data_IF_991430531819
#
_entry.id   IF_991430531819
#
_cell.length_a   1.000
_cell.length_b   1.000
_cell.length_c   1.000
_cell.angle_alpha   90.00
_cell.angle_beta   90.00
_cell.angle_gamma   90.00
#
_symmetry.space_group_name_H-M   'P 1'
#
loop_
_entity.id
_entity.type
_entity.pdbx_description
1 polymer ?
#
# COMPACT_ATOMS: atom_id res chain seq x y z
N UNK A 1 19.10 1.17 -24.11
CA UNK A 1 18.18 1.48 -23.60
C UNK A 1 17.58 2.84 -24.10
N UNK A 2 16.59 2.97 -24.96
CA UNK A 2 16.04 4.74 -25.00
C UNK A 2 15.20 4.80 -23.77
N UNK A 3 15.22 5.68 -23.10
CA UNK A 3 14.80 6.17 -21.96
C UNK A 3 12.87 6.34 -22.78
N UNK A 4 12.15 5.40 -22.90
CA UNK A 4 10.61 6.11 -23.15
C UNK A 4 10.17 6.95 -22.13
N UNK A 5 10.37 8.80 -23.31
CA UNK A 5 9.74 10.01 -22.94
C UNK A 5 8.47 9.81 -22.61
N UNK A 6 7.54 9.52 -21.46
CA UNK A 6 6.83 9.50 -20.80
C UNK A 6 5.89 10.82 -21.31
N UNK A 7 5.18 10.97 -22.51
CA UNK A 7 4.23 12.10 -22.41
C UNK A 7 3.05 11.97 -21.86
N UNK A 8 3.25 12.74 -20.79
CA UNK A 8 1.97 12.55 -19.89
C UNK A 8 0.90 13.92 -20.36
N UNK A 9 -0.18 13.50 -20.53
CA UNK A 9 -1.24 14.50 -21.29
C UNK A 9 -1.65 15.62 -19.84
N UNK A 10 -1.07 16.61 -20.10
CA UNK A 10 -1.32 17.55 -18.98
C UNK A 10 -2.47 18.27 -18.89
N UNK A 11 -3.86 17.69 -19.11
CA UNK A 11 -5.32 18.03 -18.77
C UNK A 11 -6.10 16.84 -17.44
N UNK A 12 -5.09 16.18 -16.72
CA UNK A 12 -5.79 15.55 -16.07
C UNK A 12 -5.51 15.96 -14.60
N UNK A 13 -5.98 17.13 -13.72
CA UNK A 13 -6.05 17.15 -12.28
C UNK A 13 -5.69 16.74 -11.82
N UNK A 14 -4.21 16.36 -11.00
CA UNK A 14 -4.18 15.20 -9.81
C UNK A 14 -3.38 14.71 -10.46
N UNK A 15 -2.77 14.15 -11.88
CA UNK A 15 -2.62 13.21 -12.36
C UNK A 15 -0.69 13.31 -11.98
N UNK A 16 -0.14 14.59 -12.20
CA UNK A 16 1.35 14.58 -11.68
C UNK A 16 1.56 14.66 -10.14
N UNK A 17 0.33 14.57 -9.15
CA UNK A 17 0.25 14.70 -7.67
C UNK A 17 0.26 12.86 -7.45
N UNK A 18 -0.47 12.17 -8.33
CA UNK A 18 -0.63 11.27 -7.88
C UNK A 18 0.92 10.28 -8.85
N UNK A 19 1.46 11.00 -9.47
CA UNK A 19 2.91 10.27 -10.43
C UNK A 19 3.67 10.59 -9.28
N UNK A 20 3.77 11.90 -8.06
CA UNK A 20 4.74 12.08 -7.21
C UNK A 20 4.61 10.99 -5.62
N UNK A 21 3.38 10.73 -5.92
CA UNK A 21 3.28 9.91 -4.20
C UNK A 21 4.03 8.63 -4.59
N UNK A 22 4.91 8.36 -3.97
CA UNK A 22 5.60 6.99 -3.99
C UNK A 22 4.22 6.16 -3.49
N UNK A 23 4.17 4.90 -4.01
CA UNK A 23 2.77 4.29 -3.69
C UNK A 23 3.22 3.83 -1.83
N UNK A 24 2.36 4.46 -0.76
CA UNK A 24 2.36 3.80 0.22
C UNK A 24 1.86 2.81 0.82
N UNK A 25 1.36 1.75 0.04
CA UNK A 25 1.12 0.44 0.33
C UNK A 25 2.13 -0.21 1.02
N UNK A 26 3.59 -0.15 0.57
CA UNK A 26 3.82 -1.28 1.52
C UNK A 26 4.49 -0.59 2.98
N UNK A 27 4.68 0.54 2.97
CA UNK A 27 4.42 1.41 4.17
C UNK A 27 3.01 1.36 5.20
N UNK A 28 2.25 1.44 4.82
CA UNK A 28 0.67 1.29 5.29
C UNK A 28 0.70 -0.53 5.90
N UNK A 29 1.40 -1.19 5.21
CA UNK A 29 1.18 -2.88 5.73
C UNK A 29 2.03 -3.03 6.73
N UNK A 30 3.03 -2.19 6.39
CA UNK A 30 4.37 -2.38 7.57
C UNK A 30 3.93 -1.66 9.30
N UNK A 31 3.07 -0.64 8.58
CA UNK A 31 2.95 -0.03 9.75
C UNK A 31 1.73 -0.72 10.85
N UNK A 32 0.46 -1.24 10.22
CA UNK A 32 0.03 -1.82 10.34
C UNK A 32 0.51 -2.58 11.48
N UNK A 33 1.13 -3.94 10.73
CA UNK A 33 2.10 -5.05 11.40
C UNK A 33 2.37 -4.39 12.51
N UNK A 34 3.29 -3.06 12.49
CA UNK A 34 4.16 -3.00 13.33
C UNK A 34 3.11 -2.75 14.91
N UNK A 35 1.60 -1.70 14.49
CA UNK A 35 0.89 -1.02 15.84
C UNK A 35 0.19 -1.99 16.44
N UNK A 36 -0.04 -3.10 15.94
CA UNK A 36 -1.24 -4.21 16.53
C UNK A 36 0.25 -5.65 16.79
N UNK A 37 1.37 -5.16 16.80
CA UNK A 37 2.56 -6.48 17.35
C UNK A 37 2.48 -7.69 16.04
N UNK A 38 1.82 -7.37 14.90
CA UNK A 38 1.15 -9.04 13.76
C UNK A 38 2.13 -9.33 12.89
N UNK A 39 2.65 -10.48 12.47
CA UNK A 39 3.41 -10.76 11.39
C UNK A 39 2.62 -11.41 10.37
N UNK A 40 3.74 -11.32 9.27
CA UNK A 40 2.93 -11.24 8.14
C UNK A 40 1.97 -12.98 7.83
N UNK A 41 1.89 -13.80 8.58
CA UNK A 41 1.21 -14.88 9.14
C UNK A 41 -0.55 -14.23 9.06
N UNK A 42 -0.46 -13.35 10.15
CA UNK A 42 -1.83 -12.85 10.40
C UNK A 42 -2.06 -12.17 9.29
N UNK A 43 -1.80 -11.61 8.46
CA UNK A 43 -1.72 -10.86 7.34
C UNK A 43 -2.34 -11.65 6.23
N UNK A 44 -1.75 -12.93 6.06
CA UNK A 44 -1.96 -13.41 4.87
C UNK A 44 -3.67 -14.51 5.41
N UNK A 45 -4.16 -14.39 6.50
CA UNK A 45 -5.13 -14.95 6.81
C UNK A 45 -6.27 -14.33 7.01
N UNK A 46 -6.12 -12.81 7.14
CA UNK A 46 -7.07 -11.45 7.06
C UNK A 46 -7.60 -11.57 5.90
N UNK A 47 -6.36 -11.53 5.18
CA UNK A 47 -6.88 -11.18 3.42
C UNK A 47 -7.40 -12.47 2.76
N UNK A 48 -6.93 -13.72 3.32
CA UNK A 48 -7.08 -15.27 2.11
C UNK A 48 -6.06 -15.11 0.86
N UNK A 49 -5.01 -14.74 1.39
CA UNK A 49 -3.65 -15.01 0.18
C UNK A 49 -2.52 -15.29 1.05
N UNK A 50 -1.41 -15.93 0.22
CA UNK A 50 -0.29 -16.30 0.82
C UNK A 50 0.45 -15.96 1.20
N UNK A 51 1.24 -16.29 2.57
CA UNK A 51 2.43 -15.50 3.00
C UNK A 51 3.59 -14.83 2.54
N UNK A 52 3.74 -15.36 1.13
CA UNK A 52 4.77 -15.16 -0.28
C UNK A 52 4.35 -13.79 -0.52
N UNK A 53 3.06 -13.50 -1.13
CA UNK A 53 2.14 -12.32 -1.51
C UNK A 53 2.68 -11.15 -0.28
N UNK A 54 2.13 -11.64 0.63
CA UNK A 54 2.49 -10.79 1.92
C UNK A 54 4.15 -10.13 1.98
N UNK A 55 4.98 -10.85 1.80
CA UNK A 55 6.32 -10.68 1.49
C UNK A 55 6.75 -9.59 0.55
N UNK A 56 6.08 -10.00 -0.58
CA UNK A 56 6.48 -9.54 -2.08
C UNK A 56 5.56 -7.73 -1.43
N UNK A 57 4.23 -7.60 -1.48
CA UNK A 57 4.17 -6.60 -0.61
C UNK A 57 4.87 -5.80 0.29
N UNK A 58 5.22 -6.41 1.20
CA UNK A 58 6.09 -5.60 2.13
C UNK A 58 7.41 -4.71 0.94
N UNK A 59 8.05 -5.39 0.16
CA UNK A 59 9.15 -5.79 -0.36
C UNK A 59 8.77 -4.12 -1.21
N UNK A 60 7.59 -4.38 -2.05
CA UNK A 60 7.10 -3.40 -2.96
C UNK A 60 7.26 -4.65 -4.24
N UNK A 61 7.58 -5.76 -4.46
CA UNK A 61 8.30 -6.48 -5.59
C UNK A 61 6.85 -6.64 -5.98
N UNK A 62 5.48 -6.38 -5.25
CA UNK A 62 4.08 -6.36 -6.49
C UNK A 62 3.36 -5.48 -5.42
N UNK A 63 2.35 -5.70 -6.51
CA UNK A 63 1.08 -4.82 -5.60
C UNK A 63 -0.05 -5.57 -5.27
N UNK A 64 -1.57 -5.53 -4.85
CA UNK A 64 -2.61 -6.70 -4.68
C UNK A 64 -3.08 -5.93 -5.97
N UNK A 65 -2.95 -7.32 -7.15
CA UNK A 65 -4.13 -7.28 -7.97
C UNK A 65 -5.77 -6.83 -7.78
N UNK A 66 -6.20 -6.81 -6.49
CA UNK A 66 -7.36 -6.93 -5.83
C UNK A 66 -7.52 -6.08 -5.39
N UNK A 67 -8.46 -4.90 -5.68
CA UNK A 67 -8.54 -3.42 -5.28
C UNK A 67 -8.84 -3.55 -3.82
N UNK A 68 -9.86 -4.16 -3.81
CA UNK A 68 -9.83 -4.41 -2.11
C UNK A 68 -9.31 -4.15 -0.98
N UNK A 69 -8.01 -5.14 -1.40
CA UNK A 69 -7.06 -5.47 -0.51
C UNK A 69 -5.98 -4.18 -0.51
N UNK A 70 -5.61 -3.13 -1.40
CA UNK A 70 -5.09 -2.27 -1.73
C UNK A 70 -6.16 -1.26 -1.15
N UNK A 71 -7.19 -1.10 -1.17
CA UNK A 71 -8.11 0.02 -0.32
C UNK A 71 -8.11 -0.54 1.09
N UNK A 72 -8.42 -1.40 1.71
CA UNK A 72 -8.58 -2.21 2.87
C UNK A 72 -6.99 -1.73 4.02
N UNK A 73 -6.02 -1.88 3.70
CA UNK A 73 -5.04 -1.78 3.83
C UNK A 73 -4.60 -0.25 4.14
N UNK A 74 -4.65 0.66 2.99
CA UNK A 74 -4.96 2.42 3.08
C UNK A 74 -5.46 2.51 3.79
N UNK A 75 -7.08 2.42 4.43
CA UNK A 75 -8.22 3.02 5.31
C UNK A 75 -8.08 2.23 6.57
N UNK A 76 -7.19 0.98 6.58
CA UNK A 76 -6.52 0.57 7.94
C UNK A 76 -5.47 1.08 8.81
N UNK A 77 -4.60 1.73 8.08
CA UNK A 77 -3.33 2.52 8.18
C UNK A 77 -3.95 3.86 8.66
N UNK A 78 -4.92 4.37 7.65
CA UNK A 78 -5.80 5.82 7.86
C UNK A 78 -5.90 5.91 9.32
N UNK A 79 -7.13 4.80 9.37
CA UNK A 79 -7.82 4.58 10.64
C UNK A 79 -7.06 4.72 11.77
N UNK A 80 -5.75 4.01 11.76
CA UNK A 80 -4.72 3.78 12.86
C UNK A 80 -4.26 4.99 13.19
N UNK A 81 -3.56 5.73 12.16
CA UNK A 81 -3.11 7.29 12.14
C UNK A 81 -4.32 7.89 13.08
N UNK A 82 -5.19 7.82 12.55
CA UNK A 82 -6.23 8.91 13.15
C UNK A 82 -6.63 8.64 14.91
N UNK A 83 -6.61 6.96 15.40
CA UNK A 83 -6.83 6.95 16.61
C UNK A 83 -6.05 7.05 17.49
N UNK A 84 -4.43 7.35 17.07
CA UNK A 84 -2.98 7.39 17.82
C UNK A 84 -3.35 8.99 18.40
N UNK A 85 -3.75 9.95 17.27
CA UNK A 85 -3.63 10.97 17.37
C UNK A 85 -4.64 11.68 18.18
N UNK A 86 -6.06 10.54 18.59
CA UNK A 86 -7.11 11.17 19.29
C UNK A 86 -6.64 10.59 20.95
N UNK A 87 -5.37 10.37 20.60
CA UNK A 87 -4.87 9.31 22.44
C UNK A 87 -3.69 10.58 22.93
#
# INVERSE_FOLDING_TARGET
>A
MEEQKIIVPAKIPGLLEALKNEDAFPDNLRYIMQTHGIGATAISRIYGISRMQVYRYLKGEDLPREPAIYMSVNEWADYLRKSIKAS
#
